data_IF_955207119384
#
_entry.id   IF_955207119384
#
_cell.length_a   1.000
_cell.length_b   1.000
_cell.length_c   1.000
_cell.angle_alpha   90.00
_cell.angle_beta   90.00
_cell.angle_gamma   90.00
#
_symmetry.space_group_name_H-M   'P 1'
#
loop_
_entity.id
_entity.type
_entity.pdbx_description
1 polymer ?
#
# COMPACT_ATOMS: atom_id res chain seq x y z
N UNK A 1 7.03 3.75 23.19
CA UNK A 1 6.02 2.36 22.16
C UNK A 1 6.82 3.01 20.74
N UNK A 2 7.61 2.03 20.41
CA UNK A 2 8.29 2.54 18.80
C UNK A 2 9.08 0.75 18.52
N UNK A 3 7.62 0.69 17.98
CA UNK A 3 7.28 -0.73 17.39
C UNK A 3 7.13 -0.85 15.90
N UNK A 4 8.05 -0.50 15.29
CA UNK A 4 8.67 -0.20 13.70
C UNK A 4 9.97 -0.87 13.54
N UNK A 5 9.95 -2.28 13.57
CA UNK A 5 10.83 -3.09 13.04
C UNK A 5 10.17 -4.45 12.61
N UNK A 6 10.72 -5.36 12.23
CA UNK A 6 10.12 -6.47 11.22
C UNK A 6 9.12 -6.64 10.64
N UNK A 7 10.17 -5.83 8.90
CA UNK A 7 9.48 -6.26 7.76
C UNK A 7 8.26 -5.67 7.07
N UNK A 8 8.30 -4.46 6.44
CA UNK A 8 7.39 -3.87 5.47
C UNK A 8 6.51 -4.55 4.68
N UNK A 9 5.41 -5.30 5.70
CA UNK A 9 4.28 -5.42 5.25
C UNK A 9 3.37 -4.74 4.79
N UNK A 10 3.15 -4.09 3.31
CA UNK A 10 2.89 -3.00 3.46
C UNK A 10 0.67 -3.65 3.13
N UNK A 11 0.25 -3.69 4.22
CA UNK A 11 -1.13 -3.62 4.49
C UNK A 11 -1.70 -2.58 3.60
N UNK A 12 -2.82 -2.96 2.48
CA UNK A 12 -4.09 -2.41 2.17
C UNK A 12 -5.22 -2.10 3.05
N UNK A 13 -5.31 -1.09 3.16
CA UNK A 13 -6.76 -0.56 3.79
C UNK A 13 -8.01 -1.79 3.34
N UNK A 14 -8.08 -2.27 2.59
CA UNK A 14 -9.24 -3.32 2.36
C UNK A 14 -9.04 -4.39 2.86
N UNK A 15 -8.16 -4.75 3.65
CA UNK A 15 -7.71 -5.79 4.38
C UNK A 15 -6.47 -7.06 3.84
N UNK A 16 -6.10 -6.42 2.70
CA UNK A 16 -5.18 -7.29 1.96
C UNK A 16 -3.65 -6.72 2.30
N UNK A 17 -2.90 -8.24 2.55
CA UNK A 17 -1.26 -7.42 2.91
C UNK A 17 -0.28 -8.08 2.34
N UNK A 18 0.30 -7.62 2.32
CA UNK A 18 1.54 -7.46 0.52
C UNK A 18 3.16 -7.45 1.29
N UNK A 19 3.70 -8.29 0.81
CA UNK A 19 5.43 -8.45 1.09
C UNK A 19 5.81 -7.52 0.57
N UNK A 20 5.68 -6.65 -0.81
CA UNK A 20 6.61 -5.93 -1.38
C UNK A 20 5.09 -4.76 -1.98
N UNK A 21 5.97 -3.34 -1.84
CA UNK A 21 5.37 -2.29 -2.30
C UNK A 21 4.29 -2.40 -3.89
N UNK A 22 4.90 -3.05 -4.51
CA UNK A 22 4.69 -3.25 -6.21
C UNK A 22 3.44 -4.28 -6.50
N UNK A 23 3.26 -5.23 -5.26
CA UNK A 23 2.09 -5.86 -5.26
C UNK A 23 1.05 -5.22 -4.52
N UNK A 24 1.18 -4.24 -3.42
CA UNK A 24 -0.02 -3.67 -2.99
C UNK A 24 0.10 -2.39 -4.34
N UNK A 25 0.75 -1.58 -4.50
CA UNK A 25 0.29 -0.81 -5.90
C UNK A 25 -0.15 -1.17 -6.94
N UNK A 26 -0.15 -2.55 -7.51
CA UNK A 26 -0.60 -3.37 -8.41
C UNK A 26 -2.34 -3.83 -7.67
N UNK A 27 -2.32 -4.29 -7.03
CA UNK A 27 -3.79 -4.71 -6.20
C UNK A 27 -4.35 -3.10 -6.03
N UNK A 28 -4.01 -1.67 -5.65
CA UNK A 28 -4.53 -1.02 -5.00
C UNK A 28 -4.95 -0.09 -6.31
N UNK A 29 -4.35 -0.12 -7.87
CA UNK A 29 -4.42 0.37 -8.69
C UNK A 29 -5.41 -0.40 -9.69
N UNK A 30 -5.83 -1.92 -9.55
CA UNK A 30 -6.74 -2.85 -10.22
C UNK A 30 -7.54 -2.45 -9.18
N UNK A 31 -8.05 -2.64 -8.09
CA UNK A 31 -9.04 -2.41 -6.61
C UNK A 31 -9.68 -1.47 -6.18
N UNK A 32 -8.32 -0.05 -6.34
CA UNK A 32 -9.12 0.72 -5.44
C UNK A 32 -7.84 2.41 -5.99
N UNK A 33 -8.41 1.93 -7.10
CA UNK A 33 -7.67 3.32 -8.07
C UNK A 33 -8.07 4.42 -7.83
N UNK A 34 -8.85 5.33 -6.80
CA UNK A 34 -9.36 6.29 -5.93
C UNK A 34 -7.87 6.31 -5.12
N UNK A 35 -7.59 5.36 -4.02
CA UNK A 35 -7.35 5.11 -3.06
C UNK A 35 -5.70 5.41 -3.50
N UNK A 36 -5.27 4.72 -4.19
CA UNK A 36 -4.53 4.44 -5.31
C UNK A 36 -3.56 6.31 -5.71
N UNK A 37 -4.10 6.85 -6.72
CA UNK A 37 -4.14 8.13 -6.66
C UNK A 37 -3.76 8.67 -5.69
N UNK A 38 -4.87 9.01 -4.28
CA UNK A 38 -4.43 9.68 -3.16
C UNK A 38 -3.12 8.71 -2.51
N UNK A 39 -2.72 7.79 -2.77
CA UNK A 39 -1.52 7.11 -1.68
C UNK A 39 -0.35 7.29 -2.47
N UNK A 40 0.07 6.79 -3.78
CA UNK A 40 1.09 6.74 -5.14
C UNK A 40 0.83 7.67 -5.75
N UNK A 41 0.03 8.48 -5.82
CA UNK A 41 0.35 9.72 -6.67
C UNK A 41 0.50 10.76 -6.21
N UNK A 42 1.97 10.95 -5.58
CA UNK A 42 2.73 12.26 -4.98
C UNK A 42 3.17 12.94 -6.34
N UNK A 43 2.37 13.57 -6.55
CA UNK A 43 2.67 15.07 -7.06
C UNK A 43 3.58 15.62 -8.37
N UNK A 44 3.03 16.10 -9.39
CA UNK A 44 4.15 17.34 -10.18
C UNK A 44 5.40 17.71 -9.57
#
# INVERSE_FOLDING_TARGET
>A
MSDHDEGDVHACNCGATFDTLDELKDHAKENHPDAYEEKFGDEE
#
